data_IF_434485587848
#
_entry.id   IF_434485587848
#
_cell.length_a   1.000
_cell.length_b   1.000
_cell.length_c   1.000
_cell.angle_alpha   90.00
_cell.angle_beta   90.00
_cell.angle_gamma   90.00
#
_symmetry.space_group_name_H-M   'P 1'
#
loop_
_entity.id
_entity.type
_entity.pdbx_description
1 polymer ?
#
# COMPACT_ATOMS: atom_id res chain seq x y z
N UNK A 1 0.92 42.54 -20.20
CA UNK A 1 1.53 41.95 -19.03
C UNK A 1 1.97 41.10 -19.47
N UNK A 2 2.99 40.45 -19.24
CA UNK A 2 3.67 38.79 -19.70
C UNK A 2 3.45 38.19 -18.70
N UNK A 3 2.21 37.13 -18.61
CA UNK A 3 1.96 36.24 -17.28
C UNK A 3 3.23 35.65 -16.52
N UNK A 4 4.39 35.62 -17.52
CA UNK A 4 5.54 34.31 -17.06
C UNK A 4 6.66 35.47 -15.95
N UNK A 5 6.58 36.55 -16.00
CA UNK A 5 7.00 37.18 -15.00
C UNK A 5 7.21 36.57 -13.31
N UNK A 6 6.30 35.85 -13.29
CA UNK A 6 6.10 35.43 -12.20
C UNK A 6 5.80 33.53 -11.51
N UNK A 7 6.10 33.25 -12.71
CA UNK A 7 5.51 31.56 -12.98
C UNK A 7 6.45 30.44 -11.86
N UNK A 8 6.21 30.87 -11.17
CA UNK A 8 6.96 29.22 -10.21
C UNK A 8 6.34 28.13 -10.40
N UNK A 9 6.78 26.89 -11.30
CA UNK A 9 6.42 26.03 -11.31
C UNK A 9 7.33 24.66 -10.63
N UNK A 10 6.90 24.25 -9.94
CA UNK A 10 7.46 23.01 -8.79
C UNK A 10 7.70 22.08 -9.94
N UNK A 11 7.50 21.51 -10.73
CA UNK A 11 7.44 20.83 -11.68
C UNK A 11 8.90 21.02 -12.32
N UNK A 12 9.32 22.07 -12.92
CA UNK A 12 10.88 22.50 -13.38
C UNK A 12 11.48 22.05 -12.38
N UNK A 13 11.50 22.27 -11.16
CA UNK A 13 12.61 22.14 -10.39
C UNK A 13 12.50 20.48 -9.70
N UNK A 14 11.25 20.11 -10.26
CA UNK A 14 11.55 18.70 -9.62
C UNK A 14 11.71 18.09 -10.61
N UNK A 15 11.33 18.17 -11.93
CA UNK A 15 12.06 16.94 -13.29
C UNK A 15 13.11 16.92 -13.35
N UNK A 16 14.35 17.29 -12.75
CA UNK A 16 15.75 17.94 -12.92
C UNK A 16 16.31 16.69 -12.01
N UNK A 17 15.46 16.74 -10.77
CA UNK A 17 15.81 15.86 -9.67
C UNK A 17 15.37 14.40 -10.00
N UNK A 18 14.53 14.59 -10.34
CA UNK A 18 13.99 12.95 -10.67
C UNK A 18 14.70 12.34 -11.89
N UNK A 19 14.81 13.17 -13.01
CA UNK A 19 15.67 12.44 -13.94
C UNK A 19 17.21 12.06 -13.46
N UNK A 20 17.84 12.99 -12.24
CA UNK A 20 19.43 12.54 -11.80
C UNK A 20 18.96 11.43 -11.19
N UNK A 21 17.92 11.10 -10.22
CA UNK A 21 17.74 9.97 -9.63
C UNK A 21 17.92 8.95 -10.50
N UNK A 22 16.98 8.76 -11.48
CA UNK A 22 16.63 7.79 -12.14
C UNK A 22 17.71 7.32 -13.33
N UNK A 23 18.72 8.51 -13.41
CA UNK A 23 19.68 7.85 -14.18
C UNK A 23 20.72 7.35 -13.36
N UNK A 24 20.86 8.01 -11.80
CA UNK A 24 22.05 7.33 -10.61
C UNK A 24 21.61 6.01 -10.04
N UNK A 25 20.49 5.54 -9.91
CA UNK A 25 19.54 4.96 -8.82
C UNK A 25 19.12 4.16 -9.93
N UNK A 26 18.55 3.88 -11.20
CA UNK A 26 17.57 2.74 -11.98
C UNK A 26 18.27 1.77 -11.53
N UNK A 27 18.92 1.21 -11.49
CA UNK A 27 19.03 -0.06 -11.35
C UNK A 27 18.52 -0.99 -9.57
N UNK A 28 18.59 0.43 -9.26
CA UNK A 28 18.15 0.01 -7.58
C UNK A 28 16.32 -0.38 -7.91
N UNK A 29 16.00 0.91 -8.46
CA UNK A 29 14.07 1.06 -8.63
C UNK A 29 14.09 -0.37 -9.38
N UNK A 30 15.15 -0.39 -10.27
CA UNK A 30 14.43 -2.00 -11.09
C UNK A 30 14.24 -3.04 -10.48
N UNK A 31 15.63 -3.74 -9.31
CA UNK A 31 15.37 -4.64 -8.47
C UNK A 31 14.40 -4.76 -7.70
N UNK A 32 14.10 -2.97 -7.14
CA UNK A 32 12.91 -3.04 -6.56
C UNK A 32 11.62 -2.96 -7.18
N UNK A 33 10.97 -2.89 -8.24
CA UNK A 33 10.50 -3.15 -9.56
C UNK A 33 9.83 -4.72 -9.57
N UNK A 34 11.23 -5.38 -9.59
CA UNK A 34 11.50 -6.93 -10.22
C UNK A 34 10.89 -7.99 -8.69
N UNK A 35 11.56 -7.37 -6.97
CA UNK A 35 10.92 -8.10 -6.02
C UNK A 35 9.57 -7.88 -5.62
N UNK A 36 9.21 -6.73 -5.89
CA UNK A 36 7.38 -6.64 -6.11
C UNK A 36 6.38 -7.39 -6.49
N UNK A 37 7.51 -7.30 -7.89
CA UNK A 37 6.41 -7.59 -9.07
C UNK A 37 6.14 -9.71 -9.06
N UNK A 38 7.42 -10.06 -8.49
CA UNK A 38 7.90 -11.09 -7.91
C UNK A 38 6.83 -12.01 -7.06
N UNK A 39 6.64 -11.29 -6.18
CA UNK A 39 6.00 -11.20 -5.00
C UNK A 39 4.64 -11.28 -5.31
N UNK A 40 4.15 -10.43 -5.66
CA UNK A 40 3.13 -9.94 -6.55
C UNK A 40 2.49 -11.48 -7.53
N UNK A 41 3.21 -11.48 -8.34
CA UNK A 41 2.89 -12.36 -9.36
C UNK A 41 2.94 -13.94 -8.82
N UNK A 42 3.63 -14.02 -7.48
CA UNK A 42 3.40 -15.16 -6.23
C UNK A 42 2.37 -15.51 -6.06
N UNK A 43 1.72 -14.30 -4.98
CA UNK A 43 0.61 -14.45 -4.23
C UNK A 43 -0.93 -14.43 -5.61
N UNK A 44 -0.46 -13.45 -6.63
CA UNK A 44 -1.76 -13.38 -7.75
C UNK A 44 -1.64 -15.21 -8.27
N UNK A 45 -0.56 -16.07 -8.40
CA UNK A 45 -0.27 -17.46 -8.72
C UNK A 45 -1.18 -18.11 -7.97
N UNK A 46 -0.77 -18.05 -6.37
CA UNK A 46 -1.50 -19.15 -5.57
C UNK A 46 -2.79 -18.79 -5.64
N UNK A 47 -3.52 -17.64 -5.46
CA UNK A 47 -5.14 -17.12 -5.52
C UNK A 47 -5.40 -17.57 -6.85
N UNK A 48 -4.81 -17.50 -8.09
CA UNK A 48 -5.57 -18.46 -9.25
C UNK A 48 -5.04 -19.26 -9.70
N UNK A 49 -4.85 -20.57 -9.24
CA UNK A 49 -4.40 -21.78 -9.07
C UNK A 49 -5.23 -22.27 -9.04
N UNK A 50 -6.22 -22.39 -8.03
CA UNK A 50 -7.48 -23.25 -7.61
C UNK A 50 -8.42 -22.75 -8.78
N UNK A 51 -8.97 -23.55 -8.79
CA UNK A 51 -10.32 -23.69 -9.35
C UNK A 51 -11.10 -22.36 -8.13
N UNK A 52 -11.96 -21.33 -8.83
CA UNK A 52 -13.04 -20.21 -7.91
C UNK A 52 -13.25 -21.00 -7.04
N UNK A 53 -14.34 -21.82 -6.99
CA UNK A 53 -15.06 -22.87 -6.14
C UNK A 53 -14.77 -23.14 -4.72
N UNK A 54 -13.23 -23.69 -5.13
CA UNK A 54 -11.96 -23.93 -3.94
C UNK A 54 -11.70 -22.99 -3.30
N UNK A 55 -11.45 -22.04 -3.74
CA UNK A 55 -10.75 -20.54 -3.57
C UNK A 55 -11.94 -20.30 -2.30
N UNK A 56 -13.11 -20.18 -2.86
CA UNK A 56 -14.24 -19.49 -1.66
C UNK A 56 -14.77 -20.28 -0.58
N UNK A 57 -14.69 -22.37 -1.42
CA UNK A 57 -14.82 -23.12 0.12
C UNK A 57 -13.62 -22.78 1.10
N UNK A 58 -12.47 -22.34 1.08
CA UNK A 58 -11.35 -22.17 1.65
C UNK A 58 -11.39 -21.27 2.64
N UNK A 59 -11.78 -19.74 1.64
CA UNK A 59 -12.15 -18.72 2.61
C UNK A 59 -13.65 -18.78 3.44
N UNK A 60 -14.49 -19.80 2.89
CA UNK A 60 -15.26 -19.70 3.83
C UNK A 60 -15.49 -20.89 5.38
N UNK A 61 -14.36 -21.67 4.96
CA UNK A 61 -14.22 -22.38 6.17
C UNK A 61 -13.33 -21.66 7.31
N UNK A 62 -12.05 -21.05 6.47
CA UNK A 62 -11.29 -20.16 7.33
C UNK A 62 -12.16 -18.91 8.22
N UNK A 63 -12.88 -18.36 7.53
CA UNK A 63 -14.06 -17.19 8.03
C UNK A 63 -14.55 -17.68 9.29
N UNK A 64 -15.58 -19.14 9.30
CA UNK A 64 -16.49 -19.96 10.08
C UNK A 64 -15.45 -20.36 11.19
N UNK A 65 -13.96 -20.90 11.35
CA UNK A 65 -13.41 -20.99 12.16
C UNK A 65 -12.68 -19.62 12.85
N UNK A 66 -11.97 -18.72 12.27
CA UNK A 66 -11.57 -17.76 13.42
C UNK A 66 -12.60 -16.52 13.21
N UNK A 67 -13.34 -16.38 12.83
CA UNK A 67 -14.08 -15.68 13.01
C UNK A 67 -15.46 -15.38 13.30
N UNK A 68 -16.64 -15.75 12.77
CA UNK A 68 -17.79 -16.82 13.36
C UNK A 68 -18.49 -17.12 11.99
N UNK A 69 -19.86 -17.67 12.14
CA UNK A 69 -20.65 -17.94 11.00
C UNK A 69 -21.06 -16.31 10.32
N UNK A 70 -21.84 -16.06 10.72
CA UNK A 70 -22.11 -14.51 9.86
C UNK A 70 -21.00 -14.21 9.08
N UNK A 71 -19.54 -14.06 9.22
CA UNK A 71 -18.42 -13.42 8.34
C UNK A 71 -18.68 -14.63 7.30
N UNK A 72 -18.61 -16.06 7.45
CA UNK A 72 -18.57 -16.98 6.10
C UNK A 72 -19.29 -16.88 5.51
N UNK A 73 -21.07 -16.37 6.35
CA UNK A 73 -21.71 -16.20 4.81
C UNK A 73 -21.42 -15.24 4.14
N UNK A 74 -20.97 -13.40 4.39
CA UNK A 74 -20.75 -12.89 3.96
C UNK A 74 -19.50 -13.16 3.08
N UNK A 75 -18.43 -13.61 3.65
CA UNK A 75 -17.38 -14.07 2.81
C UNK A 75 -18.18 -14.85 1.36
N UNK A 76 -19.07 -16.07 1.58
CA UNK A 76 -19.20 -17.03 0.31
C UNK A 76 -19.96 -15.97 0.02
N UNK A 77 -21.17 -14.98 0.19
CA UNK A 77 -22.20 -14.40 -0.78
C UNK A 77 -20.96 -13.30 -1.81
N UNK A 78 -19.96 -12.40 -0.96
CA UNK A 78 -19.16 -11.48 -1.42
C UNK A 78 -18.46 -12.07 -2.62
N UNK A 79 -17.74 -13.39 -2.65
CA UNK A 79 -16.96 -13.89 -3.28
C UNK A 79 -17.52 -14.70 -4.72
N UNK A 80 -18.75 -15.13 -4.08
CA UNK A 80 -19.80 -15.51 -5.27
C UNK A 80 -20.09 -14.98 -6.22
N UNK A 81 -20.24 -13.23 -5.62
CA UNK A 81 -20.84 -12.04 -6.39
C UNK A 81 -19.31 -11.88 -7.55
N UNK A 82 -17.97 -12.09 -7.49
CA UNK A 82 -17.12 -11.54 -7.82
C UNK A 82 -16.98 -12.73 -9.01
N UNK A 83 -17.27 -13.63 -8.75
CA UNK A 83 -17.27 -14.95 -9.94
C UNK A 83 -18.17 -14.97 -10.41
N UNK A 84 -20.08 -14.77 -10.70
CA UNK A 84 -20.54 -14.73 -10.80
C UNK A 84 -20.91 -13.08 -12.12
N UNK A 85 -20.16 -12.11 -11.21
CA UNK A 85 -20.31 -10.95 -12.16
C UNK A 85 -18.99 -10.98 -13.25
N UNK A 86 -19.07 -12.31 -13.15
CA UNK A 86 -16.81 -12.09 -14.14
C UNK A 86 -15.88 -11.60 -13.94
N UNK A 87 -15.62 -10.88 -12.77
CA UNK A 87 -14.81 -10.18 -12.00
C UNK A 87 -13.38 -11.20 -11.29
N UNK A 88 -13.37 -12.32 -11.13
CA UNK A 88 -12.82 -13.00 -10.52
C UNK A 88 -11.52 -13.00 -10.55
N UNK A 89 -10.78 -12.81 -11.84
CA UNK A 89 -9.22 -12.28 -11.75
C UNK A 89 -9.17 -10.83 -11.49
N UNK A 90 -9.80 -9.94 -11.69
CA UNK A 90 -9.44 -8.93 -11.43
C UNK A 90 -9.77 -8.86 -9.95
N UNK A 91 -10.31 -9.25 -8.84
CA UNK A 91 -10.55 -9.75 -7.80
C UNK A 91 -9.38 -10.03 -7.20
N UNK A 92 -9.17 -11.16 -7.36
CA UNK A 92 -7.88 -12.11 -7.28
C UNK A 92 -6.51 -10.98 -7.18
N UNK A 93 -6.57 -9.94 -8.57
CA UNK A 93 -5.29 -9.36 -8.71
C UNK A 93 -5.23 -8.28 -7.36
N UNK A 94 -6.43 -7.53 -7.52
CA UNK A 94 -6.67 -6.64 -6.10
C UNK A 94 -6.39 -7.30 -4.88
N UNK A 95 -6.88 -8.13 -4.32
CA UNK A 95 -6.45 -8.86 -3.33
C UNK A 95 -5.03 -9.18 -3.18
N UNK A 96 -4.17 -9.50 -4.00
CA UNK A 96 -3.08 -9.92 -4.55
C UNK A 96 -2.40 -8.49 -4.08
N UNK A 97 -2.49 -7.32 -4.58
CA UNK A 97 -2.05 -5.60 -4.82
C UNK A 97 -2.79 -5.45 -3.25
N UNK A 98 -3.34 -5.43 -2.64
CA UNK A 98 -3.53 -5.30 -1.53
C UNK A 98 -2.59 -5.91 -0.01
N UNK A 99 -2.90 -7.16 0.33
CA UNK A 99 -1.92 -8.37 0.45
C UNK A 99 -0.90 -7.77 0.64
N UNK A 100 0.25 -7.40 -0.23
CA UNK A 100 1.58 -6.86 -0.92
C UNK A 100 1.73 -5.62 -0.17
N UNK A 101 0.92 -4.50 -0.19
CA UNK A 101 0.65 -3.56 0.36
C UNK A 101 0.54 -3.19 1.63
N UNK A 102 -0.39 -4.05 2.13
CA UNK A 102 -0.64 -4.02 3.84
C UNK A 102 0.63 -4.70 4.53
N UNK A 103 1.36 -6.19 3.46
CA UNK A 103 2.31 -6.41 4.51
C UNK A 103 3.84 -5.29 4.40
N UNK A 104 4.13 -4.14 3.42
CA UNK A 104 5.06 -3.35 3.31
C UNK A 104 4.38 -2.30 4.11
N UNK A 105 3.32 -2.04 4.30
CA UNK A 105 2.82 -0.91 4.78
C UNK A 105 2.98 -1.38 6.28
N UNK A 106 2.79 -2.49 7.46
CA UNK A 106 3.17 -3.00 8.22
C UNK A 106 4.28 -2.70 9.06
N UNK A 107 5.21 -3.31 7.83
CA UNK A 107 6.63 -4.06 8.15
C UNK A 107 7.47 -2.59 8.41
N UNK A 108 6.58 -1.79 7.51
CA UNK A 108 7.46 -0.10 7.97
C UNK A 108 7.06 0.89 9.23
N UNK A 109 5.42 0.99 9.26
CA UNK A 109 4.67 1.40 10.22
C UNK A 109 4.90 0.93 11.53
N UNK A 110 4.81 0.18 11.43
CA UNK A 110 5.13 -1.19 13.22
C UNK A 110 6.30 -0.24 13.88
N UNK A 111 7.13 -0.70 13.13
CA UNK A 111 8.95 -0.57 13.47
C UNK A 111 8.72 1.33 14.09
N UNK A 112 8.61 2.33 13.17
CA UNK A 112 7.94 3.05 13.56
C UNK A 112 7.55 4.07 14.30
N UNK A 113 5.98 2.82 14.42
CA UNK A 113 5.39 3.51 15.41
C UNK A 113 5.75 3.04 17.05
N UNK A 114 6.35 2.00 17.06
CA UNK A 114 7.53 1.46 18.56
C UNK A 114 7.85 3.00 18.36
N UNK A 115 9.14 3.13 17.47
CA UNK A 115 10.11 3.93 17.47
C UNK A 115 9.28 5.57 18.03
N UNK A 116 8.16 5.78 17.86
CA UNK A 116 7.36 7.14 17.78
C UNK A 116 7.06 6.78 19.52
N UNK A 117 6.47 6.30 19.84
CA UNK A 117 6.21 5.68 21.58
C UNK A 117 7.04 5.98 22.33
N UNK A 118 8.37 5.75 21.64
CA UNK A 118 9.43 5.59 22.81
C UNK A 118 9.90 7.11 22.88
N UNK A 119 10.19 8.07 22.24
CA UNK A 119 11.06 9.15 21.76
C UNK A 119 9.83 10.46 21.11
N UNK A 120 9.30 11.18 22.13
CA UNK A 120 8.75 12.09 21.81
C UNK A 120 8.99 13.16 20.64
N UNK A 121 10.48 13.29 20.55
CA UNK A 121 10.66 14.27 19.83
C UNK A 121 10.94 13.55 18.10
N UNK A 122 10.71 11.90 17.77
CA UNK A 122 10.51 11.93 17.08
C UNK A 122 9.09 11.86 16.79
N UNK A 123 8.45 11.16 17.17
CA UNK A 123 6.92 10.88 17.02
C UNK A 123 6.89 12.38 16.74
N UNK A 124 7.03 13.57 17.21
CA UNK A 124 6.93 15.05 16.61
C UNK A 124 7.47 15.75 15.03
N UNK A 125 8.13 15.02 15.10
CA UNK A 125 9.29 14.72 13.27
C UNK A 125 8.59 14.26 12.56
N UNK A 126 7.83 13.39 12.57
CA UNK A 126 7.00 12.52 11.60
C UNK A 126 5.72 12.60 11.35
N UNK A 127 5.08 13.59 12.75
CA UNK A 127 3.88 13.62 12.34
C UNK A 127 3.53 14.94 11.26
N UNK A 128 4.41 15.32 10.89
CA UNK A 128 3.92 16.49 9.47
C UNK A 128 3.85 15.60 8.16
N UNK A 129 4.77 15.01 8.34
CA UNK A 129 4.90 13.58 7.12
C UNK A 129 3.70 12.62 7.08
N UNK A 130 3.26 12.20 8.16
CA UNK A 130 2.15 11.70 8.40
C UNK A 130 0.80 11.92 7.75
N UNK A 131 0.74 13.56 8.06
CA UNK A 131 -0.49 14.46 7.95
C UNK A 131 -0.36 14.58 6.56
N UNK A 132 0.95 15.04 5.96
CA UNK A 132 1.08 14.83 4.06
C UNK A 132 0.48 13.62 3.59
N UNK A 133 0.81 12.37 4.08
CA UNK A 133 0.62 11.70 3.73
C UNK A 133 -0.77 10.95 3.75
N UNK A 134 -1.42 11.43 4.88
CA UNK A 134 -3.22 10.89 4.34
C UNK A 134 -3.97 12.34 4.22
N UNK A 135 -3.51 13.16 3.83
CA UNK A 135 -4.63 14.86 3.27
C UNK A 135 -4.12 14.70 1.72
N UNK A 136 -2.63 14.35 1.39
CA UNK A 136 -2.59 14.35 0.14
C UNK A 136 -2.98 13.60 -1.04
N UNK A 137 -4.36 13.57 -1.84
CA UNK A 137 -5.02 12.61 -2.86
C UNK A 137 -3.92 11.60 -3.61
N UNK A 138 -4.55 10.64 -3.53
CA UNK A 138 -3.86 9.29 -4.24
C UNK A 138 -3.09 9.82 -5.28
N UNK A 139 -3.65 10.47 -6.64
CA UNK A 139 -3.28 10.14 -7.86
C UNK A 139 -1.84 11.65 -7.51
N UNK A 140 -1.82 12.36 -6.75
CA UNK A 140 -0.83 12.97 -6.65
C UNK A 140 0.72 11.78 -6.08
N UNK A 141 0.53 11.17 -5.49
CA UNK A 141 1.74 9.42 -5.42
C UNK A 141 2.05 9.09 -6.65
N UNK A 142 0.89 8.86 -7.66
CA UNK A 142 1.36 8.44 -8.59
C UNK A 142 1.81 9.05 -9.76
N UNK A 143 2.09 10.60 -9.63
CA UNK A 143 2.80 11.10 -10.39
C UNK A 143 3.99 10.62 -10.38
N UNK A 144 5.23 10.94 -9.19
CA UNK A 144 6.51 10.72 -8.83
C UNK A 144 6.83 8.90 -9.09
N UNK A 145 5.91 8.40 -8.63
CA UNK A 145 5.68 7.02 -8.63
C UNK A 145 6.16 6.26 -10.05
N UNK A 146 5.20 6.55 -10.93
CA UNK A 146 5.08 6.64 -12.57
C UNK A 146 6.44 7.02 -12.93
N UNK A 147 6.94 7.87 -12.88
CA UNK A 147 8.38 8.41 -13.52
C UNK A 147 10.05 7.98 -12.95
N UNK A 148 9.36 7.25 -11.43
CA UNK A 148 10.63 6.44 -11.17
C UNK A 148 10.13 4.97 -11.13
N UNK A 149 9.20 4.46 -11.82
CA UNK A 149 9.30 2.92 -11.24
C UNK A 149 8.35 2.59 -12.79
N UNK A 150 8.16 3.30 -13.73
CA UNK A 150 7.55 3.53 -15.07
C UNK A 150 6.14 2.97 -14.70
N UNK A 151 5.05 2.92 -15.53
CA UNK A 151 3.65 2.50 -15.62
C UNK A 151 3.49 1.13 -15.40
N UNK A 152 2.63 0.79 -14.23
CA UNK A 152 2.51 -0.78 -14.40
C UNK A 152 1.78 -0.33 -12.74
N UNK A 153 1.58 -1.99 -12.32
CA UNK A 153 1.03 -2.23 -11.37
C UNK A 153 2.04 -1.88 -9.87
N UNK A 154 3.05 -1.63 -9.72
CA UNK A 154 4.01 -0.83 -8.64
C UNK A 154 3.73 0.51 -8.20
N UNK A 155 3.42 1.62 -8.96
CA UNK A 155 3.43 2.56 -8.81
C UNK A 155 1.65 2.69 -7.87
N UNK A 156 0.61 2.26 -8.23
CA UNK A 156 -0.25 1.32 -7.43
C UNK A 156 -0.25 1.28 -6.19
N UNK A 157 0.72 0.05 -6.24
CA UNK A 157 1.03 -0.79 -5.00
C UNK A 157 1.74 0.44 -3.85
N UNK A 158 2.57 1.39 -4.66
CA UNK A 158 3.50 2.40 -3.81
C UNK A 158 2.09 3.37 -3.00
N UNK A 159 1.26 3.91 -4.08
CA UNK A 159 0.13 5.12 -3.29
C UNK A 159 -0.46 4.13 -2.07
N UNK A 160 -0.93 2.60 -2.25
CA UNK A 160 -1.31 2.24 -1.24
C UNK A 160 -0.38 2.62 0.05
N UNK A 161 0.55 1.89 -0.28
CA UNK A 161 1.74 1.62 1.15
C UNK A 161 1.68 2.92 1.65
N UNK A 162 1.82 4.50 0.90
CA UNK A 162 1.98 5.95 1.31
C UNK A 162 0.83 6.00 2.30
N UNK A 163 -0.20 5.95 1.61
CA UNK A 163 -1.59 6.10 2.27
C UNK A 163 -2.30 5.06 3.47
N UNK A 164 -1.39 3.82 3.64
CA UNK A 164 -1.99 2.96 4.10
C UNK A 164 -0.70 2.80 5.91
N UNK A 165 0.43 3.29 5.53
CA UNK A 165 1.14 3.51 6.63
C UNK A 165 0.98 4.16 7.93
N UNK A 166 0.52 5.82 7.61
CA UNK A 166 0.10 6.66 8.58
C UNK A 166 -0.94 6.11 9.60
N UNK A 167 -2.33 6.08 9.73
CA UNK A 167 -2.95 5.13 10.44
C UNK A 167 -2.67 4.13 10.98
N UNK A 168 -1.79 2.98 10.39
CA UNK A 168 -1.00 2.07 11.30
C UNK A 168 0.06 2.53 12.53
N UNK A 169 0.68 3.29 11.57
CA UNK A 169 1.90 3.79 12.81
C UNK A 169 0.80 4.69 14.05
N UNK A 170 -0.26 5.54 13.56
CA UNK A 170 -0.87 6.08 14.77
C UNK A 170 -1.30 5.42 15.72
N UNK A 171 -1.72 4.14 14.92
CA UNK A 171 -2.55 3.72 16.32
C UNK A 171 -1.87 2.42 17.09
N UNK A 172 -0.25 2.18 16.22
CA UNK A 172 0.92 1.74 17.06
C UNK A 172 1.47 2.13 17.90
N UNK A 173 2.33 3.85 17.83
CA UNK A 173 2.18 4.55 18.97
C UNK A 173 1.48 4.96 19.96
N UNK A 174 -0.02 4.91 19.30
CA UNK A 174 -1.29 4.92 20.67
C UNK A 174 -1.65 4.00 21.58
N UNK A 175 -1.14 2.96 20.59
CA UNK A 175 -1.61 1.18 21.49
C UNK A 175 -0.26 1.15 22.94
N UNK A 176 1.05 1.51 21.88
CA UNK A 176 2.40 1.39 23.12
C UNK A 176 1.87 2.31 24.27
N UNK A 177 1.66 3.33 23.76
CA UNK A 177 1.82 4.66 25.13
C UNK A 177 0.36 4.23 25.84
N UNK A 178 -0.66 3.50 25.59
CA UNK A 178 -1.91 3.41 26.48
C UNK A 178 -1.51 1.83 27.47
N UNK A 179 -0.36 1.30 27.30
CA UNK A 179 0.25 -0.15 27.84
C UNK A 179 0.49 0.49 29.76
N UNK A 180 -0.19 0.11 30.18
CA UNK A 180 0.04 0.50 31.41
C UNK A 180 1.57 0.15 31.96
N UNK A 181 2.10 1.52 33.08
CA UNK A 181 4.01 1.43 33.64
C UNK A 181 3.39 0.75 34.92
N UNK A 182 3.43 -0.65 35.01
CA UNK A 182 3.42 -1.43 35.90
C UNK A 182 4.44 -1.85 36.28
#
# INVERSE_FOLDING_TARGET
>A
MNPDLFGFSPGAYLAPAVDWLNTNFHPFFDAVTKLIEAVLGGIEGVLLYPPPYAVIVVAVLLAAFFVNIRVSVVTAIALAFCLFAGLWTASMQTLALVTVAVIISVSIAFPLGILASRRRGFEAAIRPVLDIMQTVPPWVYLIPAVMIFSLGRVPAIIATIVYGVPPMLRLTTLAFNQVPKD
#
